data_IF_600160607828
#
_entry.id   IF_600160607828
#
_cell.length_a   1.000
_cell.length_b   1.000
_cell.length_c   1.000
_cell.angle_alpha   90.00
_cell.angle_beta   90.00
_cell.angle_gamma   90.00
#
_symmetry.space_group_name_H-M   'P 1'
#
loop_
_entity.id
_entity.type
_entity.pdbx_description
1 polymer ?
#
# COMPACT_ATOMS: atom_id res chain seq x y z
N UNK A 1 3.92 20.61 -4.84
CA UNK A 1 5.00 18.88 -5.35
C UNK A 1 4.49 18.88 -6.89
N UNK A 2 3.44 18.16 -6.90
CA UNK A 2 3.05 17.98 -8.27
C UNK A 2 3.38 18.89 -9.60
N UNK A 3 2.60 20.62 -9.48
CA UNK A 3 3.22 21.72 -10.24
C UNK A 3 5.08 21.56 -9.98
N UNK A 4 5.11 21.71 -9.15
CA UNK A 4 6.97 21.54 -9.41
C UNK A 4 7.54 20.20 -9.52
N UNK A 5 7.36 19.50 -9.66
CA UNK A 5 7.66 17.70 -10.35
C UNK A 5 7.51 17.38 -11.75
N UNK A 6 5.74 18.02 -11.99
CA UNK A 6 5.29 18.65 -13.92
C UNK A 6 6.87 19.65 -14.71
N UNK A 7 6.95 20.62 -13.70
CA UNK A 7 7.70 21.73 -14.46
C UNK A 7 9.51 21.37 -14.31
N UNK A 8 10.11 20.57 -13.21
CA UNK A 8 11.16 20.26 -13.19
C UNK A 8 11.39 18.87 -13.20
N UNK A 9 11.52 18.67 -14.26
CA UNK A 9 11.85 16.77 -13.80
C UNK A 9 12.89 16.32 -13.62
N UNK A 10 14.40 17.38 -13.64
CA UNK A 10 15.34 17.34 -12.92
C UNK A 10 15.52 17.71 -10.96
N UNK A 11 14.19 18.17 -10.90
CA UNK A 11 14.68 18.59 -9.33
C UNK A 11 14.31 17.65 -8.58
N UNK A 12 15.64 17.86 -7.80
CA UNK A 12 15.45 16.97 -6.47
C UNK A 12 14.78 17.16 -5.23
N UNK A 13 13.85 16.13 -4.86
CA UNK A 13 13.20 16.45 -3.57
C UNK A 13 14.04 15.45 -2.50
N UNK A 14 14.17 16.04 -1.84
CA UNK A 14 14.96 15.98 -0.54
C UNK A 14 14.42 15.47 0.58
N UNK A 15 13.12 14.86 0.80
CA UNK A 15 12.27 14.66 1.86
C UNK A 15 10.96 14.21 1.35
N UNK A 16 10.81 12.95 0.74
CA UNK A 16 9.79 12.78 0.47
C UNK A 16 9.06 11.58 1.54
N UNK A 17 10.03 11.16 2.02
CA UNK A 17 9.91 9.81 2.96
C UNK A 17 8.89 10.38 4.33
N UNK A 18 8.79 11.66 4.81
CA UNK A 18 7.96 12.55 5.70
C UNK A 18 6.84 12.59 5.11
N UNK A 19 6.97 13.06 3.84
CA UNK A 19 5.42 13.11 3.09
C UNK A 19 4.72 11.77 2.95
N UNK A 20 5.24 10.35 2.39
CA UNK A 20 5.05 9.07 2.85
C UNK A 20 4.25 8.92 3.72
N UNK A 21 4.73 9.01 5.31
CA UNK A 21 4.42 9.22 6.31
C UNK A 21 3.30 9.85 7.29
N UNK A 22 3.01 11.18 6.51
CA UNK A 22 1.97 11.72 6.81
C UNK A 22 0.16 10.86 6.98
N UNK A 23 0.21 10.98 7.87
CA UNK A 23 -1.68 10.37 7.91
C UNK A 23 -2.45 10.86 6.69
N UNK A 24 -2.56 11.98 6.11
CA UNK A 24 -3.64 11.98 5.36
C UNK A 24 -3.53 11.10 3.91
N UNK A 25 -1.93 11.33 3.82
CA UNK A 25 -1.17 10.54 2.68
C UNK A 25 -1.84 9.08 2.98
N UNK A 26 -1.25 8.68 3.90
CA UNK A 26 -1.61 7.06 4.23
C UNK A 26 -3.46 6.83 4.39
N UNK A 27 -4.19 7.78 4.61
CA UNK A 27 -5.53 7.74 4.87
C UNK A 27 -5.96 7.43 2.97
N UNK A 28 -5.42 8.26 2.24
CA UNK A 28 -5.74 8.14 0.88
C UNK A 28 -5.11 6.80 0.37
N UNK A 29 -4.46 6.55 0.53
CA UNK A 29 -3.69 5.23 0.09
C UNK A 29 -4.58 4.32 0.50
N UNK A 30 -4.87 3.81 1.74
CA UNK A 30 -6.03 3.09 2.27
C UNK A 30 -7.24 2.80 1.18
N UNK A 31 -7.82 4.57 1.38
CA UNK A 31 -9.23 4.14 0.27
C UNK A 31 -8.64 3.93 -1.03
N UNK A 32 -7.63 4.25 -1.82
CA UNK A 32 -7.81 3.59 -3.06
C UNK A 32 -7.26 2.34 -3.12
N UNK A 33 -6.83 1.72 -2.00
CA UNK A 33 -6.44 0.06 -1.95
C UNK A 33 -7.81 -1.01 -1.94
N UNK A 34 -8.67 -0.13 -0.83
CA UNK A 34 -10.04 -0.29 -0.64
C UNK A 34 -10.80 -0.33 -1.62
N UNK A 35 -10.93 0.73 -2.73
CA UNK A 35 -11.67 0.94 -3.88
C UNK A 35 -11.28 0.01 -5.12
N UNK A 36 -9.78 -0.78 -4.87
CA UNK A 36 -9.67 -1.62 -6.00
C UNK A 36 -9.84 -2.86 -5.53
N UNK A 37 -10.63 -3.05 -4.05
CA UNK A 37 -10.92 -4.29 -3.53
C UNK A 37 -10.02 -5.80 -3.90
N UNK A 38 -8.97 -5.79 -3.83
CA UNK A 38 -7.82 -6.82 -3.79
C UNK A 38 -8.13 -7.61 -3.03
N UNK A 39 -7.85 -8.63 -3.37
CA UNK A 39 -7.81 -10.17 -2.50
C UNK A 39 -7.07 -10.11 -1.51
N UNK A 40 -7.19 -10.86 -0.06
CA UNK A 40 -5.83 -10.59 0.78
C UNK A 40 -4.62 -11.06 0.63
N UNK A 41 -3.46 -10.88 1.70
CA UNK A 41 -2.36 -11.31 0.75
C UNK A 41 -2.07 -12.44 1.48
N UNK A 42 -1.11 -12.91 1.83
CA UNK A 42 -0.48 -14.50 2.91
C UNK A 42 -1.04 -14.27 3.77
N UNK A 43 -0.92 -12.88 4.25
CA UNK A 43 -1.77 -12.52 5.90
C UNK A 43 -3.28 -13.01 6.01
N UNK A 44 -3.72 -13.42 5.06
CA UNK A 44 -5.52 -13.27 4.55
C UNK A 44 -6.36 -12.34 5.69
N UNK A 45 -5.43 -11.12 6.21
CA UNK A 45 -6.07 -9.70 6.62
C UNK A 45 -6.86 -9.58 5.64
N UNK A 46 -8.14 -9.07 5.76
CA UNK A 46 -9.08 -8.21 4.87
C UNK A 46 -9.98 -6.72 5.23
N UNK A 47 -9.98 -6.50 3.89
CA UNK A 47 -10.49 -4.38 4.83
C UNK A 47 -11.42 -4.66 5.94
N UNK A 48 -12.76 -5.48 5.89
CA UNK A 48 -13.63 -5.75 6.57
C UNK A 48 -12.97 -5.82 8.14
N UNK A 49 -12.17 -7.27 7.65
CA UNK A 49 -10.94 -7.11 9.73
C UNK A 49 -10.66 -5.77 10.23
N UNK A 50 -9.50 -4.97 9.27
CA UNK A 50 -8.98 -3.75 9.53
C UNK A 50 -10.10 -2.66 9.81
N UNK A 51 -11.54 -2.66 9.30
CA UNK A 51 -12.39 -1.34 9.29
C UNK A 51 -12.89 -2.04 10.60
N UNK A 52 -13.46 -3.00 11.35
CA UNK A 52 -13.93 -3.97 12.11
C UNK A 52 -12.65 -3.33 13.37
N UNK A 53 -11.34 -3.77 13.53
CA UNK A 53 -10.27 -3.56 14.44
C UNK A 53 -9.98 -1.75 14.76
N UNK A 54 -10.87 -0.80 13.48
CA UNK A 54 -10.34 0.66 13.81
C UNK A 54 -9.04 0.98 12.78
N UNK A 55 -9.64 1.65 11.30
CA UNK A 55 -9.04 1.85 10.46
C UNK A 55 -7.97 3.05 10.74
N UNK A 56 -8.14 3.48 11.49
CA UNK A 56 -7.64 4.83 11.92
C UNK A 56 -5.99 4.40 13.25
N UNK A 57 -6.84 3.35 14.09
CA UNK A 57 -5.48 3.03 14.65
C UNK A 57 -4.51 1.97 14.02
N UNK A 58 -5.08 1.15 12.86
CA UNK A 58 -4.33 0.57 12.52
C UNK A 58 -3.27 1.26 11.52
N UNK A 59 -3.37 2.61 10.68
CA UNK A 59 -2.97 3.40 10.00
C UNK A 59 -2.25 4.17 10.86
N UNK A 60 -2.14 4.44 12.02
CA UNK A 60 -1.37 5.10 13.43
C UNK A 60 -0.04 3.59 13.38
N UNK A 61 -0.62 2.77 13.53
CA UNK A 61 0.94 2.10 13.65
C UNK A 61 1.59 1.69 12.56
N UNK A 62 1.02 1.38 11.56
CA UNK A 62 1.57 1.80 10.22
C UNK A 62 2.37 3.18 9.99
N UNK A 63 1.89 4.18 10.28
CA UNK A 63 2.89 5.54 10.23
C UNK A 63 4.02 5.00 11.27
N UNK A 64 3.48 4.36 12.98
CA UNK A 64 4.88 4.73 13.54
C UNK A 64 5.86 3.73 12.95
N UNK A 65 5.80 2.63 12.52
CA UNK A 65 6.82 1.98 12.07
C UNK A 65 7.68 2.08 10.46
N UNK A 66 6.59 2.79 9.88
CA UNK A 66 7.68 3.83 8.76
C UNK A 66 8.14 4.42 9.43
N UNK A 67 8.00 5.39 10.31
CA UNK A 67 8.80 6.49 11.03
C UNK A 67 10.23 5.78 11.48
N UNK A 68 10.03 5.01 12.35
CA UNK A 68 10.92 3.87 12.87
C UNK A 68 11.43 3.15 11.95
N UNK A 69 11.25 3.55 10.70
CA UNK A 69 11.81 2.22 9.69
C UNK A 69 12.01 0.42 10.18
N UNK A 70 11.22 0.51 10.69
CA UNK A 70 10.96 -0.91 11.62
C UNK A 70 9.95 -1.74 10.38
N UNK A 71 9.37 -1.35 9.54
CA UNK A 71 8.38 -1.63 8.78
C UNK A 71 9.16 -2.82 7.60
N UNK A 72 8.52 -4.25 8.33
CA UNK A 72 9.15 -5.04 7.22
C UNK A 72 7.58 -5.56 6.42
N UNK A 73 8.00 -5.58 5.21
CA UNK A 73 6.89 -6.34 4.10
C UNK A 73 6.44 -7.70 4.09
N UNK A 74 5.39 -7.98 3.85
CA UNK A 74 4.69 -9.47 4.89
C UNK A 74 5.44 -10.19 3.01
N UNK A 75 5.31 -11.69 3.28
CA UNK A 75 5.43 -12.42 2.36
C UNK A 75 4.60 -11.52 1.23
N UNK A 76 4.37 -12.18 -0.18
CA UNK A 76 3.46 -12.43 -1.28
C UNK A 76 2.87 -13.40 -1.48
N UNK A 77 1.57 -13.50 -1.35
CA UNK A 77 0.85 -14.18 -1.99
C UNK A 77 1.08 -14.42 -3.75
N UNK A 78 1.31 -15.86 -4.33
CA UNK A 78 1.19 -16.40 -5.49
C UNK A 78 0.32 -16.53 -5.81
N UNK A 79 -0.39 -15.93 -6.88
CA UNK A 79 -1.42 -17.15 -7.61
C UNK A 79 -1.16 -16.67 -9.14
N UNK A 80 -2.27 -17.83 -9.82
CA UNK A 80 -2.20 -17.76 -11.00
C UNK A 80 -3.25 -17.17 -11.67
N UNK A 81 -3.30 -16.65 -12.97
CA UNK A 81 -4.45 -16.14 -13.23
C UNK A 81 -4.17 -16.36 -14.93
N UNK A 82 -5.55 -17.06 -15.27
CA UNK A 82 -5.75 -17.28 -16.41
C UNK A 82 -5.94 -16.07 -17.82
N UNK A 83 -4.63 -16.20 -19.09
CA UNK A 83 -4.85 -15.21 -20.13
C UNK A 83 -6.00 -15.72 -20.93
N UNK A 84 -6.45 -14.35 -21.54
CA UNK A 84 -7.20 -14.71 -22.18
C UNK A 84 -7.05 -15.82 -24.00
N UNK A 85 -5.47 -15.86 -23.95
CA UNK A 85 -4.96 -16.90 -24.84
C UNK A 85 -4.67 -18.16 -24.18
N UNK A 86 -5.45 -18.70 -23.29
CA UNK A 86 -5.04 -20.10 -23.05
C UNK A 86 -4.03 -20.64 -21.93
N UNK A 87 -2.56 -19.58 -21.50
CA UNK A 87 -1.88 -19.55 -20.92
C UNK A 87 -1.91 -18.89 -19.06
N UNK A 88 -1.21 -18.99 -18.96
CA UNK A 88 -1.62 -18.60 -16.89
C UNK A 88 -0.39 -17.81 -16.91
N UNK A 89 -1.09 -16.30 -16.13
CA UNK A 89 -0.12 -15.56 -15.56
C UNK A 89 0.31 -15.63 -14.02
N UNK A 90 2.04 -15.13 -13.21
CA UNK A 90 1.78 -15.28 -12.54
C UNK A 90 1.22 -13.82 -11.54
N UNK A 91 0.78 -13.85 -10.58
CA UNK A 91 0.32 -12.66 -9.81
C UNK A 91 0.66 -12.85 -8.43
N UNK A 92 1.67 -11.65 -7.59
CA UNK A 92 2.02 -11.72 -6.30
C UNK A 92 1.06 -10.58 -5.83
N UNK A 93 0.37 -11.32 -4.55
CA UNK A 93 -0.59 -10.31 -4.26
C UNK A 93 0.27 -9.61 -3.17
N UNK A 94 0.18 -8.66 -2.59
CA UNK A 94 0.90 -7.92 -1.25
C UNK A 94 -0.19 -8.04 -0.20
N UNK A 95 0.40 -8.19 0.85
CA UNK A 95 -0.53 -7.59 2.24
C UNK A 95 -1.10 -6.56 2.14
N UNK A 96 -1.96 -6.70 3.22
CA UNK A 96 -2.78 -5.23 2.92
C UNK A 96 -2.12 -3.91 3.98
N UNK A 97 -1.27 -4.39 4.74
CA UNK A 97 -0.06 -3.54 5.29
C UNK A 97 0.96 -3.69 4.32
N UNK A 98 0.81 -2.21 2.91
CA UNK A 98 1.86 -1.87 2.05
C UNK A 98 2.89 -0.87 2.75
#
# INVERSE_FOLDING_TARGET
MQAKAKAEPSYRFYSLWDKVCRKDVLWQAYRHCRANGGAPGADRVTFEQIESEGVMAWLANLQEELRSKTYCPGPLLRVWIPNSNGGQRPLGIPTVQA
#
